data_IF_082630163595
#
_entry.id   IF_082630163595
#
_cell.length_a   1.000
_cell.length_b   1.000
_cell.length_c   1.000
_cell.angle_alpha   90.00
_cell.angle_beta   90.00
_cell.angle_gamma   90.00
#
_symmetry.space_group_name_H-M   'P 1'
#
loop_
_entity.id
_entity.type
_entity.pdbx_description
1 polymer ?
#
# COMPACT_ATOMS: atom_id res chain seq x y z
N UNK A 1 -18.47 -22.10 -10.43
CA UNK A 1 -18.23 -21.26 -9.50
C UNK A 1 -16.93 -20.40 -9.78
N UNK A 2 -17.23 -19.28 -9.20
CA UNK A 2 -16.37 -18.39 -9.99
C UNK A 2 -14.86 -18.67 -9.18
N UNK A 3 -13.77 -18.42 -9.65
CA UNK A 3 -12.16 -18.90 -9.19
C UNK A 3 -11.78 -17.89 -7.94
N UNK A 4 -11.14 -18.80 -6.62
CA UNK A 4 -10.75 -17.78 -5.59
C UNK A 4 -9.74 -16.76 -6.19
N UNK A 5 -9.59 -15.31 -6.02
CA UNK A 5 -9.01 -15.02 -6.54
C UNK A 5 -8.04 -14.44 -5.15
N UNK A 6 -6.35 -14.57 -5.08
CA UNK A 6 -5.43 -14.59 -4.14
C UNK A 6 -4.34 -13.59 -4.69
N UNK A 7 -4.37 -12.58 -4.13
CA UNK A 7 -3.00 -11.34 -4.56
C UNK A 7 -1.86 -11.64 -3.88
N UNK A 8 -0.92 -10.86 -4.56
CA UNK A 8 0.10 -11.08 -3.94
C UNK A 8 1.30 -9.70 -3.89
N UNK A 9 1.30 -9.22 -2.81
CA UNK A 9 2.17 -7.69 -2.57
C UNK A 9 3.26 -7.98 -1.04
N UNK A 10 4.39 -8.11 -1.83
CA UNK A 10 5.85 -8.00 -1.03
C UNK A 10 6.88 -7.35 -1.60
N UNK A 11 8.01 -7.17 -0.99
CA UNK A 11 9.17 -6.76 -1.28
C UNK A 11 10.17 -7.35 -1.59
N UNK A 12 9.71 -8.62 -2.36
CA UNK A 12 10.98 -9.65 -2.35
C UNK A 12 11.29 -9.59 -3.57
N UNK A 13 11.09 -8.33 -5.04
CA UNK A 13 11.61 -8.32 -6.21
C UNK A 13 10.86 -9.43 -7.00
N UNK A 14 11.59 -9.63 -8.10
CA UNK A 14 11.08 -10.30 -9.27
C UNK A 14 12.35 -11.27 -9.41
N UNK A 15 13.36 -10.95 -9.10
CA UNK A 15 14.72 -11.15 -9.39
C UNK A 15 15.00 -12.90 -8.84
N UNK A 16 14.50 -13.24 -8.02
CA UNK A 16 14.40 -14.56 -7.57
C UNK A 16 13.13 -15.61 -7.22
N UNK A 17 13.10 -16.17 -6.71
CA UNK A 17 12.51 -17.53 -6.43
C UNK A 17 11.30 -17.40 -5.53
N UNK A 18 11.51 -16.68 -4.34
CA UNK A 18 10.35 -16.14 -3.48
C UNK A 18 9.01 -16.30 -3.70
N UNK A 19 8.65 -14.92 -4.56
CA UNK A 19 7.52 -15.39 -4.95
C UNK A 19 6.46 -16.09 -5.65
N UNK A 20 7.26 -17.09 -6.75
CA UNK A 20 7.15 -18.04 -7.29
C UNK A 20 6.99 -19.24 -6.45
N UNK A 21 7.65 -19.53 -5.62
CA UNK A 21 7.76 -20.49 -4.53
C UNK A 21 6.22 -20.02 -3.56
N UNK A 22 5.86 -18.91 -3.27
CA UNK A 22 4.46 -18.44 -2.70
C UNK A 22 3.37 -18.78 -3.35
N UNK A 23 3.36 -19.29 -4.72
CA UNK A 23 2.53 -19.28 -6.08
C UNK A 23 2.65 -20.60 -6.03
N UNK A 24 3.38 -21.39 -6.05
CA UNK A 24 3.66 -23.10 -5.63
C UNK A 24 3.02 -23.73 -4.54
N UNK A 25 3.05 -23.24 -3.31
CA UNK A 25 2.57 -23.46 -2.16
C UNK A 25 1.16 -23.01 -1.98
N UNK A 26 0.67 -22.02 -3.17
CA UNK A 26 -1.24 -21.56 -3.03
C UNK A 26 -1.66 -22.52 -3.70
N UNK A 27 -1.06 -23.09 -5.11
CA UNK A 27 -1.63 -23.66 -5.92
C UNK A 27 -1.69 -25.34 -5.65
N UNK A 28 -0.45 -25.42 -4.43
CA UNK A 28 -0.46 -26.94 -3.85
C UNK A 28 -1.35 -27.42 -3.72
N UNK A 29 -2.34 -26.48 -2.21
CA UNK A 29 -3.17 -26.82 -1.64
C UNK A 29 -4.37 -26.04 -2.39
N UNK A 30 -4.58 -25.17 -3.40
CA UNK A 30 -6.24 -24.56 -3.83
C UNK A 30 -5.65 -24.91 -5.65
N UNK A 31 -5.55 -25.98 -6.25
CA UNK A 31 -5.10 -25.87 -7.81
C UNK A 31 -6.31 -24.52 -8.37
N UNK A 32 -7.17 -24.54 -7.82
CA UNK A 32 -8.42 -23.56 -8.96
C UNK A 32 -8.20 -22.15 -8.23
N UNK A 33 -7.31 -22.19 -7.24
CA UNK A 33 -6.73 -20.14 -7.49
C UNK A 33 -6.48 -19.48 -8.13
N UNK A 34 -7.06 -18.01 -8.30
CA UNK A 34 -6.56 -17.66 -9.65
C UNK A 34 -5.67 -16.64 -8.99
N UNK A 35 -3.92 -16.43 -9.25
CA UNK A 35 -3.49 -15.61 -8.37
C UNK A 35 -2.90 -14.48 -9.40
N UNK A 36 -3.13 -13.37 -8.72
CA UNK A 36 -3.13 -12.37 -9.29
C UNK A 36 -1.54 -11.19 -8.40
N UNK A 37 -0.90 -10.89 -9.36
CA UNK A 37 -0.06 -9.71 -8.40
C UNK A 37 0.17 -8.37 -8.33
N UNK A 38 -0.40 -7.72 -7.17
CA UNK A 38 -0.12 -6.29 -7.39
C UNK A 38 1.36 -5.69 -7.48
N UNK A 39 2.17 -6.54 -6.34
CA UNK A 39 3.87 -5.82 -6.64
C UNK A 39 4.77 -6.91 -5.79
N UNK A 40 5.46 -6.97 -6.55
CA UNK A 40 7.05 -7.55 -5.95
C UNK A 40 8.04 -6.55 -5.45
N UNK A 41 7.85 -4.85 -6.09
CA UNK A 41 8.54 -3.96 -5.95
C UNK A 41 8.24 -2.89 -4.79
N UNK A 42 7.37 -3.61 -3.74
CA UNK A 42 7.32 -2.65 -2.24
C UNK A 42 8.95 -2.42 -2.16
N UNK A 43 9.90 -1.26 -1.61
CA UNK A 43 10.73 -0.94 -1.57
C UNK A 43 10.66 -1.85 0.02
N UNK A 44 12.45 -2.11 -0.19
CA UNK A 44 12.92 -3.31 0.85
C UNK A 44 12.36 -2.95 2.16
N UNK A 45 11.86 -3.67 2.92
CA UNK A 45 11.48 -3.78 4.64
C UNK A 45 10.65 -2.11 4.83
N UNK A 46 10.23 -1.61 3.90
CA UNK A 46 9.03 -0.40 3.96
C UNK A 46 7.92 -0.65 3.92
N UNK A 47 7.32 -0.48 5.43
CA UNK A 47 6.30 -1.06 5.37
C UNK A 47 4.74 0.32 5.08
N UNK A 48 5.59 1.65 5.11
CA UNK A 48 4.72 2.62 4.43
C UNK A 48 4.21 2.35 2.77
N UNK A 49 5.31 1.76 2.14
CA UNK A 49 5.39 1.75 0.80
C UNK A 49 4.41 0.26 0.91
N UNK A 50 4.47 -0.45 1.08
CA UNK A 50 3.37 -1.76 1.58
C UNK A 50 2.59 -1.47 1.68
N UNK A 51 1.93 -0.43 2.20
CA UNK A 51 0.66 0.18 2.81
C UNK A 51 -0.33 0.21 1.79
N UNK A 52 0.75 1.63 1.48
CA UNK A 52 0.24 2.47 0.11
C UNK A 52 0.07 1.94 -1.06
N UNK A 53 0.87 0.66 -1.62
CA UNK A 53 0.51 0.08 -2.51
C UNK A 53 -0.24 -1.13 -2.21
N UNK A 54 -1.02 -1.55 -1.23
CA UNK A 54 -2.48 -2.47 -1.11
C UNK A 54 -3.38 -1.50 -0.57
N UNK A 55 -3.07 -0.50 0.10
CA UNK A 55 -4.14 0.54 0.20
C UNK A 55 -4.93 1.06 -0.89
N UNK A 56 -3.98 1.48 -2.01
CA UNK A 56 -4.58 1.58 -3.21
C UNK A 56 -5.07 1.08 -4.37
N UNK A 57 -4.86 -0.31 -3.96
CA UNK A 57 -4.93 -1.69 -5.27
C UNK A 57 -6.18 -2.06 -4.57
N UNK A 58 -6.08 -2.50 -3.36
CA UNK A 58 -7.13 -3.55 -2.89
C UNK A 58 -8.82 -3.59 -3.36
N UNK A 59 -9.31 -2.45 -3.62
CA UNK A 59 -10.41 -1.94 -3.37
C UNK A 59 -10.90 -2.23 -5.32
N UNK A 60 -9.73 -2.61 -6.38
CA UNK A 60 -10.69 -3.00 -7.67
C UNK A 60 -10.58 -3.68 -7.66
N UNK A 61 -10.14 -4.76 -6.62
CA UNK A 61 -10.24 -6.34 -7.02
C UNK A 61 -11.84 -6.83 -6.69
N UNK A 62 -12.11 -8.36 -7.16
CA UNK A 62 -13.80 -8.56 -6.82
C UNK A 62 -13.93 -8.81 -5.23
N UNK A 63 -15.21 -8.30 -5.00
CA UNK A 63 -15.43 -9.05 -3.35
C UNK A 63 -14.99 -10.55 -3.27
N UNK A 64 -14.57 -10.97 -1.71
CA UNK A 64 -13.74 -12.17 -1.53
C UNK A 64 -12.60 -11.93 -1.99
N UNK A 65 -11.66 -11.31 -2.56
CA UNK A 65 -10.75 -11.71 -2.97
C UNK A 65 -9.50 -11.59 -1.75
N UNK A 66 -8.56 -12.29 -1.43
CA UNK A 66 -7.86 -12.80 -0.22
C UNK A 66 -6.61 -11.66 -0.90
N UNK A 67 -5.75 -10.82 -0.11
CA UNK A 67 -4.98 -10.05 -0.46
C UNK A 67 -3.71 -10.74 0.30
N UNK A 68 -2.52 -11.49 -0.19
CA UNK A 68 -1.51 -11.66 1.09
C UNK A 68 -0.26 -10.20 0.88
N UNK A 69 0.34 -10.14 2.05
CA UNK A 69 0.94 -9.10 1.89
C UNK A 69 2.61 -9.29 2.69
N UNK A 70 3.19 -9.69 2.11
CA UNK A 70 4.42 -9.96 2.85
C UNK A 70 5.80 -8.50 2.75
N UNK A 71 5.56 -7.39 3.65
CA UNK A 71 6.50 -7.12 3.58
C UNK A 71 7.23 -7.01 5.43
N UNK A 72 8.13 -7.93 5.66
CA UNK A 72 8.20 -8.47 6.86
C UNK A 72 9.59 -8.45 7.91
N UNK A 73 9.86 -6.76 7.76
CA UNK A 73 11.31 -6.93 8.46
C UNK A 73 11.47 -8.02 9.96
N UNK A 74 9.91 -8.21 10.51
CA UNK A 74 10.20 -8.90 11.90
C UNK A 74 9.76 -10.55 11.65
N UNK A 75 10.04 -11.23 10.31
CA UNK A 75 10.08 -12.34 10.14
C UNK A 75 10.67 -12.98 10.75
N UNK A 76 10.07 -14.64 11.66
CA UNK A 76 10.60 -15.80 13.01
C UNK A 76 11.04 -14.58 14.12
N UNK A 77 10.42 -13.62 14.27
CA UNK A 77 9.80 -12.87 15.66
C UNK A 77 8.70 -13.62 16.53
N UNK A 78 8.52 -12.73 17.56
CA UNK A 78 7.27 -12.75 18.40
C UNK A 78 5.91 -11.78 17.79
N UNK A 79 6.43 -11.15 16.67
CA UNK A 79 5.07 -10.77 15.41
C UNK A 79 4.34 -11.93 15.55
N UNK A 80 2.95 -11.24 15.21
CA UNK A 80 1.90 -12.07 15.14
C UNK A 80 1.50 -11.77 13.25
N UNK A 81 0.91 -13.59 13.09
CA UNK A 81 0.22 -13.51 12.09
C UNK A 81 -1.05 -12.89 11.78
N UNK A 82 -1.41 -12.60 11.15
CA UNK A 82 -3.00 -11.95 10.87
C UNK A 82 -3.88 -12.22 9.60
N UNK A 83 -4.76 -13.24 10.17
CA UNK A 83 -5.96 -12.62 9.17
C UNK A 83 -6.76 -11.65 9.53
N UNK A 84 -7.47 -10.74 8.71
CA UNK A 84 -8.24 -9.76 8.69
C UNK A 84 -9.66 -9.75 7.39
N UNK A 85 -10.53 -9.54 8.44
CA UNK A 85 -11.52 -8.98 7.24
C UNK A 85 -12.04 -7.99 7.37
N UNK A 86 -12.07 -7.09 5.95
CA UNK A 86 -11.70 -5.87 6.13
C UNK A 86 -13.22 -5.45 4.50
N UNK A 87 -13.86 -4.52 4.88
CA UNK A 87 -15.46 -4.75 4.17
C UNK A 87 -15.72 -5.67 3.52
N UNK A 88 -15.32 -6.12 2.29
CA UNK A 88 -15.63 -7.52 1.37
C UNK A 88 -14.53 -7.90 0.96
N UNK A 89 -13.45 -7.42 1.85
CA UNK A 89 -12.22 -8.50 1.29
C UNK A 89 -11.34 -8.92 2.59
N UNK A 90 -10.67 -9.98 2.19
CA UNK A 90 -9.90 -10.85 3.07
C UNK A 90 -8.33 -10.22 2.66
N UNK A 91 -7.60 -10.29 4.03
CA UNK A 91 -6.09 -10.11 4.05
C UNK A 91 -5.18 -10.82 4.78
N UNK A 92 -4.12 -11.50 4.21
CA UNK A 92 -2.98 -12.08 5.26
C UNK A 92 -1.95 -11.84 5.20
N UNK A 93 -1.15 -11.06 6.14
CA UNK A 93 -0.12 -9.93 6.66
C UNK A 93 0.22 -10.46 8.14
N UNK A 94 2.03 -10.09 8.44
CA UNK A 94 2.50 -9.89 9.83
C UNK A 94 1.20 -8.68 10.37
N UNK A 95 2.00 -9.00 11.41
CA UNK A 95 1.15 -7.60 12.52
C UNK A 95 1.94 -6.60 12.86
N UNK A 96 2.82 -5.88 11.65
CA UNK A 96 3.55 -5.01 11.98
C UNK A 96 3.35 -3.48 11.20
N UNK A 97 2.15 -3.79 10.83
CA UNK A 97 1.17 -1.82 10.69
C UNK A 97 1.12 -1.88 8.97
N UNK A 98 1.61 -2.60 8.09
CA UNK A 98 1.58 -3.05 6.73
C UNK A 98 0.07 -2.74 6.34
N UNK A 99 -0.62 -3.34 6.96
CA UNK A 99 -2.35 -3.04 6.55
C UNK A 99 -2.56 -1.91 7.31
N UNK A 100 -2.37 -0.43 7.07
CA UNK A 100 -2.40 0.78 8.15
C UNK A 100 -3.97 1.11 7.56
N UNK A 101 -3.51 1.29 5.94
CA UNK A 101 -4.48 1.85 5.12
C UNK A 101 -5.44 1.38 4.63
N UNK A 102 -5.88 -0.26 4.78
CA UNK A 102 -7.02 -0.68 4.91
C UNK A 102 -7.36 -0.77 6.02
N UNK A 103 -6.96 -0.97 7.55
CA UNK A 103 -7.55 -0.36 8.59
C UNK A 103 -8.32 1.09 8.50
N UNK A 104 -7.70 2.20 7.95
CA UNK A 104 -7.69 3.39 7.69
C UNK A 104 -9.44 3.21 6.91
N UNK A 105 -9.64 2.88 6.11
CA UNK A 105 -10.39 2.43 4.77
C UNK A 105 -11.76 2.79 5.19
N UNK A 106 -11.61 0.85 5.68
CA UNK A 106 -12.77 0.09 6.05
C UNK A 106 -13.54 -0.08 8.21
N UNK A 107 -14.87 0.91 7.45
CA UNK A 107 -15.44 0.72 9.25
C UNK A 107 -15.50 -0.48 9.65
N UNK A 108 -15.44 -1.91 8.67
CA UNK A 108 -15.89 -3.02 9.34
C UNK A 108 -14.70 -3.70 9.34
N UNK A 109 -14.09 -3.97 10.31
CA UNK A 109 -12.71 -5.00 10.27
C UNK A 109 -13.35 -5.78 11.51
N UNK A 110 -12.50 -6.86 11.62
CA UNK A 110 -12.23 -8.53 12.14
C UNK A 110 -10.63 -8.81 11.83
N UNK A 111 -9.99 -9.23 13.23
CA UNK A 111 -8.51 -9.14 12.76
C UNK A 111 -8.28 -10.31 14.01
N UNK A 112 -7.98 -11.16 13.40
CA UNK A 112 -7.72 -12.70 14.29
C UNK A 112 -5.89 -12.33 14.12
N UNK A 113 -5.36 -13.41 15.10
CA UNK A 113 -4.31 -14.13 15.40
C UNK A 113 -4.58 -15.26 14.45
N UNK A 114 -3.45 -15.56 13.97
CA UNK A 114 -3.55 -17.00 13.03
C UNK A 114 -2.41 -17.66 13.88
N UNK A 115 -3.07 -18.67 14.57
CA UNK A 115 -2.64 -19.62 15.93
C UNK A 115 -3.08 -21.75 15.18
N UNK A 116 -3.86 -21.22 14.06
CA UNK A 116 -3.63 -22.41 13.57
C UNK A 116 -2.97 -23.81 12.86
N UNK A 117 -1.71 -23.60 13.30
CA UNK A 117 -0.81 -24.36 13.24
C UNK A 117 -0.37 -26.03 11.91
N UNK A 118 -1.50 -26.55 12.24
CA UNK A 118 -2.27 -27.30 11.23
C UNK A 118 -2.38 -27.02 9.89
N UNK A 119 -2.62 -25.67 9.91
CA UNK A 119 -2.63 -25.13 8.26
C UNK A 119 -1.48 -24.43 7.86
N UNK A 120 -0.27 -24.72 8.72
CA UNK A 120 0.96 -24.37 8.22
C UNK A 120 1.60 -25.39 7.46
N UNK A 121 2.83 -25.18 6.37
CA UNK A 121 3.81 -25.33 5.70
C UNK A 121 4.93 -25.88 6.59
N UNK A 122 4.99 -27.09 6.92
CA UNK A 122 6.15 -27.46 7.74
C UNK A 122 7.34 -28.73 7.00
N UNK A 123 8.59 -28.18 7.64
CA UNK A 123 8.60 -27.60 8.83
C UNK A 123 8.86 -26.06 8.22
N UNK A 124 7.96 -25.64 10.05
CA UNK A 124 8.05 -24.19 9.95
C UNK A 124 9.66 -23.40 9.52
N UNK A 125 10.03 -22.23 8.96
CA UNK A 125 10.95 -21.54 8.47
C UNK A 125 11.02 -20.70 9.68
N UNK A 126 12.05 -20.24 10.22
CA UNK A 126 12.22 -18.81 10.97
C UNK A 126 12.74 -17.28 9.94
N UNK A 127 12.19 -17.81 8.44
CA UNK A 127 13.08 -16.75 7.38
C UNK A 127 11.89 -16.60 6.53
N UNK A 128 10.90 -17.59 6.64
CA UNK A 128 9.99 -17.00 5.50
C UNK A 128 8.92 -17.58 5.67
N UNK A 129 7.91 -16.92 6.11
CA UNK A 129 7.03 -17.00 6.83
C UNK A 129 5.86 -16.62 5.47
N UNK A 130 5.80 -16.05 4.76
CA UNK A 130 5.55 -15.97 3.32
C UNK A 130 4.43 -17.33 2.88
N UNK A 131 6.15 -17.83 2.69
CA UNK A 131 5.71 -19.05 2.14
C UNK A 131 5.49 -20.85 3.21
N UNK A 132 5.27 -20.21 4.22
CA UNK A 132 4.93 -21.41 5.57
C UNK A 132 4.06 -21.01 6.06
N UNK A 133 3.64 -19.69 6.55
CA UNK A 133 2.48 -19.37 7.15
C UNK A 133 1.25 -18.48 5.83
N UNK A 134 1.47 -17.39 5.45
CA UNK A 134 0.79 -16.63 4.50
C UNK A 134 0.09 -17.42 3.74
N UNK A 135 0.84 -17.91 2.88
CA UNK A 135 0.53 -18.42 1.53
C UNK A 135 -0.06 -20.08 1.97
N UNK A 136 0.17 -20.61 2.81
CA UNK A 136 -1.13 -21.92 3.12
C UNK A 136 -2.20 -21.33 3.73
N UNK A 137 -2.37 -20.39 4.72
CA UNK A 137 -3.48 -19.66 5.43
C UNK A 137 -4.15 -18.71 4.05
N UNK A 138 -3.97 -18.34 2.99
CA UNK A 138 -5.03 -17.91 2.46
C UNK A 138 -5.21 -19.19 1.13
N UNK A 139 -4.48 -20.03 0.84
CA UNK A 139 -5.02 -21.29 -0.04
C UNK A 139 -6.02 -21.77 0.74
N UNK A 140 -6.34 -21.86 1.89
CA UNK A 140 -7.06 -22.78 2.61
C UNK A 140 -8.60 -21.92 3.20
N UNK A 141 -7.86 -20.39 3.16
CA UNK A 141 -9.45 -19.91 3.15
C UNK A 141 -9.81 -19.69 1.82
N UNK A 142 -9.34 -19.71 0.91
CA UNK A 142 -9.69 -19.69 -0.26
C UNK A 142 -10.96 -21.15 -0.97
N UNK A 143 -10.64 -22.27 0.19
CA UNK A 143 -11.05 -23.42 0.11
C UNK A 143 -12.39 -23.18 1.03
N UNK A 144 -13.04 -22.85 2.31
CA UNK A 144 -13.33 -22.60 3.21
C UNK A 144 -14.33 -21.46 3.58
N UNK A 145 -13.74 -20.21 3.74
CA UNK A 145 -14.36 -19.51 3.94
C UNK A 145 -14.46 -19.43 5.15
N UNK A 146 -13.73 -20.12 5.91
CA UNK A 146 -14.22 -19.95 7.67
C UNK A 146 -12.66 -19.47 8.48
N UNK A 147 -13.02 -17.79 8.22
CA UNK A 147 -11.92 -17.26 9.08
C UNK A 147 -11.79 -17.59 10.72
N UNK A 148 -12.99 -18.18 11.40
CA UNK A 148 -12.71 -18.22 12.74
C UNK A 148 -11.84 -20.13 13.20
N UNK A 149 -11.69 -20.48 12.26
CA UNK A 149 -10.82 -21.56 11.77
C UNK A 149 -9.31 -21.28 12.08
N UNK A 150 -8.62 -19.88 11.65
CA UNK A 150 -7.90 -19.97 11.88
C UNK A 150 -7.41 -19.25 12.75
N UNK A 151 -8.19 -18.92 14.14
CA UNK A 151 -7.58 -18.54 15.21
C UNK A 151 -8.51 -17.06 15.40
N UNK A 152 -7.87 -16.53 17.42
CA UNK A 152 -9.44 -16.19 17.68
C UNK A 152 -9.05 -14.55 17.22
N UNK A 153 -10.25 -13.97 17.57
CA UNK A 153 -10.22 -12.43 17.35
C UNK A 153 -9.31 -11.56 18.50
N UNK A 154 -8.67 -10.13 17.68
CA UNK A 154 -7.97 -9.20 18.54
C UNK A 154 -8.23 -8.37 18.01
N UNK A 155 -8.33 -7.47 18.77
CA UNK A 155 -8.35 -6.19 19.13
C UNK A 155 -7.07 -4.76 19.42
N UNK A 156 -5.84 -5.47 19.80
CA UNK A 156 -4.54 -4.83 19.77
C UNK A 156 -3.39 -4.90 18.98
N UNK A 157 -4.24 -5.21 17.74
CA UNK A 157 -2.89 -5.58 16.01
C UNK A 157 -2.24 -3.51 15.91
N UNK A 158 -1.35 -3.99 15.56
CA UNK A 158 -0.27 -3.02 14.79
C UNK A 158 -0.56 -1.60 14.00
N UNK A 159 -0.67 -1.16 14.01
CA UNK A 159 -1.11 0.56 13.32
C UNK A 159 -0.38 1.55 12.98
N UNK A 160 -0.10 2.17 12.20
CA UNK A 160 0.01 3.58 11.96
C UNK A 160 -0.51 4.64 11.80
N UNK A 161 -0.66 5.62 11.54
CA UNK A 161 -1.35 6.73 10.75
C UNK A 161 -0.26 7.62 9.89
N UNK A 162 -0.93 7.64 8.56
CA UNK A 162 -0.12 8.61 7.45
C UNK A 162 0.24 9.77 8.48
N UNK A 163 1.63 10.45 8.03
CA UNK A 163 1.40 11.82 8.42
C UNK A 163 0.84 13.19 7.81
N UNK A 164 -0.35 13.59 8.59
CA UNK A 164 -1.24 14.31 8.81
C UNK A 164 -0.58 15.83 7.67
N UNK A 165 -1.30 16.32 7.23
CA UNK A 165 -1.26 18.06 7.15
C UNK A 165 -1.28 19.02 7.78
N UNK A 166 -0.04 20.06 7.78
CA UNK A 166 -0.61 20.92 9.13
C UNK A 166 -1.15 22.26 8.16
N UNK A 167 -1.73 22.86 9.23
CA UNK A 167 -1.57 24.73 8.56
C UNK A 167 -0.34 25.56 8.92
N UNK A 168 -0.19 25.93 7.95
CA UNK A 168 1.38 26.67 8.09
C UNK A 168 1.04 28.26 7.41
N UNK A 169 1.03 29.20 8.08
CA UNK A 169 0.34 30.10 7.90
C UNK A 169 -0.78 30.31 6.90
N UNK A 170 -0.38 31.22 6.13
CA UNK A 170 -1.87 31.07 5.30
C UNK A 170 -1.91 29.89 4.03
N UNK A 171 -1.75 28.45 4.72
CA UNK A 171 -1.60 27.54 3.64
C UNK A 171 -1.14 26.42 4.53
N UNK A 172 -1.04 25.26 3.86
CA UNK A 172 -0.55 23.90 4.50
C UNK A 172 0.50 23.40 4.01
N UNK A 173 1.12 22.66 5.04
CA UNK A 173 2.48 22.09 4.66
C UNK A 173 2.30 20.18 4.95
N UNK A 174 2.78 20.10 3.96
CA UNK A 174 2.84 18.02 4.15
C UNK A 174 4.16 17.26 3.66
N UNK A 175 4.03 16.35 3.22
CA UNK A 175 5.42 15.95 2.92
C UNK A 175 5.60 15.06 1.45
N UNK A 176 5.96 14.12 0.82
CA UNK A 176 6.11 13.55 0.24
C UNK A 176 6.33 12.14 0.46
N UNK A 177 5.56 11.55 0.11
CA UNK A 177 5.34 9.94 0.56
C UNK A 177 5.80 9.17 -0.32
N UNK A 178 6.05 9.38 -1.35
CA UNK A 178 6.95 8.35 -2.25
C UNK A 178 6.91 9.33 -3.67
N UNK A 179 7.92 8.47 -4.42
CA UNK A 179 8.19 8.63 -5.46
C UNK A 179 7.68 7.14 -6.67
N UNK A 180 6.80 7.55 -7.24
CA UNK A 180 5.92 6.33 -8.14
C UNK A 180 7.23 5.81 -9.20
N UNK A 181 7.17 5.12 -9.77
CA UNK A 181 7.98 3.98 -10.52
C UNK A 181 8.30 5.26 -12.16
N UNK A 182 7.49 6.54 -12.24
CA UNK A 182 8.26 7.49 -12.83
C UNK A 182 8.25 8.73 -12.67
N UNK A 183 8.58 8.45 -11.65
CA UNK A 183 9.69 9.75 -10.60
C UNK A 183 8.28 10.55 -10.29
N UNK A 184 6.80 10.87 -10.25
CA UNK A 184 5.94 11.43 -9.79
C UNK A 184 6.08 11.53 -8.27
N UNK A 185 5.93 12.37 -7.60
CA UNK A 185 6.18 12.80 -6.26
C UNK A 185 4.91 12.20 -5.43
N UNK A 186 4.13 11.55 -4.98
CA UNK A 186 3.02 11.67 -4.39
C UNK A 186 2.91 12.26 -3.10
N UNK A 187 2.37 12.81 -2.51
CA UNK A 187 2.07 13.89 -1.20
C UNK A 187 0.77 13.32 -0.21
N UNK A 188 1.31 13.84 1.01
CA UNK A 188 0.05 13.38 1.75
C UNK A 188 -0.98 14.17 1.69
N UNK A 189 -1.04 15.53 0.44
CA UNK A 189 -2.23 16.29 0.50
C UNK A 189 -3.51 15.63 0.02
N UNK A 190 -4.60 15.83 0.29
CA UNK A 190 -5.58 15.31 -0.20
C UNK A 190 -6.58 16.33 -1.02
N UNK A 191 -7.21 16.01 -1.69
CA UNK A 191 -8.84 17.04 -1.92
C UNK A 191 -9.17 18.29 -0.73
N UNK A 192 -9.70 17.88 0.31
CA UNK A 192 -10.16 18.78 1.00
C UNK A 192 -8.87 19.57 2.07
N UNK A 193 -7.14 19.48 1.95
CA UNK A 193 -6.84 20.03 2.40
C UNK A 193 -6.02 21.11 1.70
N UNK A 194 -6.45 21.13 0.00
CA UNK A 194 -6.13 21.93 -1.05
C UNK A 194 -7.91 22.34 -1.52
N UNK A 195 -8.97 22.55 -1.09
CA UNK A 195 -9.91 23.10 -1.52
C UNK A 195 -9.48 24.78 -3.04
N UNK A 196 -9.31 25.02 -2.43
CA UNK A 196 -8.66 26.10 -2.74
C UNK A 196 -7.82 26.36 -4.37
N UNK A 197 -7.19 25.19 -4.36
CA UNK A 197 -6.36 24.76 -5.16
C UNK A 197 -7.03 24.36 -6.55
N UNK A 198 -8.02 22.90 -6.22
CA UNK A 198 -8.97 22.46 -7.17
C UNK A 198 -10.04 23.92 -7.42
N UNK A 199 -10.38 24.80 -6.90
CA UNK A 199 -10.99 26.35 -7.13
C UNK A 199 -10.58 27.04 -8.18
N UNK A 200 -9.43 26.87 -8.61
CA UNK A 200 -8.72 27.71 -9.18
C UNK A 200 -7.68 28.54 -8.38
N UNK A 201 -7.82 28.76 -7.80
CA UNK A 201 -6.93 30.33 -6.55
C UNK A 201 -5.47 29.92 -6.78
N UNK A 202 -4.74 31.51 -7.18
CA UNK A 202 -3.58 31.15 -7.03
C UNK A 202 -2.81 30.97 -5.95
N UNK A 203 -1.90 29.75 -6.29
CA UNK A 203 -1.19 29.27 -5.33
C UNK A 203 0.12 29.18 -5.23
N UNK A 204 1.18 28.60 -4.92
CA UNK A 204 2.58 28.64 -4.18
C UNK A 204 2.93 27.37 -3.60
N UNK A 205 3.20 26.45 -4.09
CA UNK A 205 3.64 24.89 -3.75
C UNK A 205 5.40 24.95 -3.71
N UNK A 206 5.87 24.90 -2.94
CA UNK A 206 7.87 24.72 -2.42
C UNK A 206 7.92 23.00 -1.77
N UNK A 207 8.44 22.65 -3.19
CA UNK A 207 8.95 21.11 -3.02
C UNK A 207 10.75 20.90 -3.10
N UNK A 208 10.95 21.15 -1.89
CA UNK A 208 12.40 20.83 -1.78
C UNK A 208 13.18 22.85 -2.41
N UNK A 209 13.90 22.93 -3.29
CA UNK A 209 14.20 24.86 -3.65
C UNK A 209 13.00 24.75 -5.16
N UNK A 210 12.40 24.65 -5.45
CA UNK A 210 11.68 24.11 -6.73
C UNK A 210 10.14 25.04 -6.08
N UNK A 211 9.46 26.26 -6.82
CA UNK A 211 8.49 26.36 -6.75
C UNK A 211 7.58 26.16 -7.76
N UNK A 212 6.31 25.66 -7.62
CA UNK A 212 5.24 24.86 -8.70
C UNK A 212 3.72 25.91 -8.06
N UNK A 213 3.46 26.40 -9.28
CA UNK A 213 2.23 27.26 -9.25
C UNK A 213 1.31 26.62 -9.89
N UNK A 214 1.64 25.84 -10.89
CA UNK A 214 0.44 25.09 -12.32
C UNK A 214 -0.14 24.51 -11.42
N UNK A 215 -1.59 24.15 -11.39
CA UNK A 215 -2.14 23.16 -10.84
C UNK A 215 -2.81 22.58 -12.39
N UNK A 216 -2.80 21.15 -13.01
CA UNK A 216 -2.78 20.68 -14.46
C UNK A 216 -3.93 19.66 -14.01
N UNK A 217 -4.69 19.25 -14.81
CA UNK A 217 -5.59 18.38 -15.15
C UNK A 217 -4.91 17.25 -15.51
N UNK A 218 -4.24 17.13 -16.33
CA UNK A 218 -3.24 15.97 -16.91
C UNK A 218 -1.54 15.90 -17.05
N UNK A 219 -0.86 15.44 -17.10
CA UNK A 219 0.47 15.33 -17.48
C UNK A 219 1.05 16.47 -18.46
N UNK A 220 0.11 16.17 -19.52
CA UNK A 220 0.71 16.59 -20.79
C UNK A 220 0.40 18.38 -20.90
N UNK A 221 -0.22 19.49 -19.86
CA UNK A 221 -0.22 20.15 -19.63
C UNK A 221 0.68 21.01 -18.92
N UNK A 222 1.75 20.19 -18.90
CA UNK A 222 3.22 21.00 -18.09
C UNK A 222 4.00 20.80 -19.11
N UNK A 223 4.91 21.65 -19.37
CA UNK A 223 6.20 22.06 -20.45
C UNK A 223 7.16 20.92 -20.35
N UNK A 224 7.80 20.84 -21.11
CA UNK A 224 9.59 20.69 -20.86
C UNK A 224 10.39 20.38 -19.31
N UNK A 225 10.41 19.71 -18.24
CA UNK A 225 10.87 19.74 -17.17
C UNK A 225 10.17 20.78 -16.58
N UNK A 226 8.85 21.54 -17.03
CA UNK A 226 8.24 22.30 -16.21
C UNK A 226 7.54 20.73 -14.60
N UNK A 227 7.40 21.24 -13.50
CA UNK A 227 6.91 20.38 -13.01
C UNK A 227 5.51 20.90 -12.27
N UNK A 228 4.15 20.45 -12.42
CA UNK A 228 3.17 20.52 -12.31
C UNK A 228 2.60 20.00 -11.25
N UNK A 229 1.97 20.69 -10.43
CA UNK A 229 0.34 20.03 -9.15
C UNK A 229 -0.26 18.92 -9.82
N UNK A 230 -0.78 18.07 -9.92
CA UNK A 230 -2.28 17.84 -10.33
C UNK A 230 -2.82 16.64 -9.40
N UNK A 231 -3.63 16.30 -9.22
CA UNK A 231 -4.67 15.09 -8.66
C UNK A 231 -4.32 13.90 -8.89
N UNK A 232 -3.91 13.03 -8.20
CA UNK A 232 -3.23 11.68 -8.53
C UNK A 232 -4.37 10.76 -8.10
N UNK A 233 -4.75 9.69 -9.28
CA UNK A 233 -5.93 8.86 -8.72
C UNK A 233 -6.06 8.02 -7.75
N UNK A 234 -5.22 8.38 -6.54
CA UNK A 234 -5.13 7.38 -5.29
C UNK A 234 -5.75 8.46 -4.35
N UNK A 235 -6.17 10.16 -4.69
CA UNK A 235 -7.07 10.92 -3.95
C UNK A 235 -6.11 11.88 -2.89
N UNK A 236 -4.75 12.08 -3.31
CA UNK A 236 -3.60 12.45 -3.04
C UNK A 236 -3.44 13.47 -4.03
N UNK A 237 -2.61 14.43 -3.94
CA UNK A 237 -1.60 15.54 -5.03
C UNK A 237 -0.49 14.99 -4.83
N UNK A 238 -0.28 14.89 -6.41
CA UNK A 238 0.90 14.81 -7.13
C UNK A 238 1.80 15.65 -7.77
N UNK A 239 3.10 15.64 -7.41
CA UNK A 239 4.02 16.80 -8.16
C UNK A 239 4.44 15.47 -9.66
N UNK A 240 4.04 16.32 -11.06
CA UNK A 240 4.64 15.37 -11.66
C UNK A 240 5.53 16.61 -12.79
N UNK A 241 5.98 15.91 -13.83
CA UNK A 241 6.61 16.21 -15.17
C UNK A 241 6.30 15.82 -16.24
N UNK A 242 5.60 16.06 -17.28
CA UNK A 242 5.30 15.40 -18.99
C UNK A 242 6.77 14.83 -19.20
N UNK A 243 6.51 13.62 -19.40
CA UNK A 243 7.49 12.69 -20.03
C UNK A 243 8.86 12.88 -19.50
N UNK A 244 8.92 12.83 -17.76
CA UNK A 244 9.81 13.17 -16.96
C UNK A 244 9.97 13.01 -16.01
N UNK A 245 11.17 13.31 -15.12
CA UNK A 245 10.96 12.39 -13.67
C UNK A 245 11.18 13.90 -12.49
N UNK A 246 9.97 14.23 -12.18
CA UNK A 246 9.76 15.13 -10.84
C UNK A 246 10.43 14.98 -9.75
N UNK A 247 10.99 13.78 -9.28
CA UNK A 247 12.00 13.69 -8.24
C UNK A 247 13.28 14.27 -8.20
N UNK A 248 13.31 13.56 -9.64
CA UNK A 248 15.12 14.41 -10.24
C UNK A 248 15.29 15.84 -10.86
N UNK A 249 13.95 16.42 -10.75
CA UNK A 249 13.90 17.76 -11.33
C UNK A 249 13.73 18.50 -10.40
N UNK A 250 12.89 18.37 -9.08
CA UNK A 250 12.65 19.50 -7.77
C UNK A 250 14.20 18.50 -6.80
N UNK A 251 14.82 17.31 -7.06
CA UNK A 251 15.69 17.18 -6.27
C UNK A 251 15.11 16.76 -5.04
N UNK A 252 14.10 15.64 -4.73
CA UNK A 252 13.28 15.77 -3.65
C UNK A 252 12.99 13.91 -3.86
N UNK A 253 12.67 13.38 -2.65
CA UNK A 253 12.30 12.04 -2.40
C UNK A 253 10.95 11.78 -1.05
N UNK A 254 10.95 11.10 -0.57
CA UNK A 254 10.12 10.72 0.50
C UNK A 254 10.80 11.20 1.43
N UNK A 255 10.00 11.88 2.61
CA UNK A 255 10.27 12.95 3.60
C UNK A 255 10.72 14.37 3.18
N UNK A 256 10.69 14.95 1.84
CA UNK A 256 10.70 15.90 1.50
C UNK A 256 9.51 16.77 1.95
N UNK A 257 9.65 18.02 2.57
CA UNK A 257 8.72 18.77 3.17
C UNK A 257 7.84 19.43 1.70
N UNK A 258 6.64 19.76 1.69
CA UNK A 258 5.86 20.42 0.55
C UNK A 258 5.07 21.24 1.48
N UNK A 259 5.30 22.65 1.22
CA UNK A 259 4.36 23.76 1.59
C UNK A 259 3.71 24.51 0.30
N UNK A 260 2.44 24.79 0.89
CA UNK A 260 1.39 25.25 0.04
C UNK A 260 0.68 26.61 0.70
N UNK A 261 1.38 27.93 -0.24
CA UNK A 261 0.63 28.95 0.20
C UNK A 261 -0.47 29.74 -0.72
N UNK A 262 -1.25 30.18 -0.02
CA UNK A 262 -2.32 31.04 -0.88
C UNK A 262 -2.19 32.48 -1.26
N UNK A 263 -2.94 33.26 -2.42
CA UNK A 263 -2.36 34.47 -2.60
C UNK A 263 -3.58 34.99 -1.52
#
# INVERSE_FOLDING_TARGET
LARSIITLTTDFGSADHLAGTMKGVILSINSDAEIADITHHVLPYDLLDGALAIGQAYKYFPAKTIHVVVVDPGVGTERRPLLVSAGTHYFVAPDNGVLSMVYEREEQLTVRHITSDHYFLQPLSTTFHGRDIFSPVAAWLSKTWQTNAFGEEITDFVRFTLPKPKPAGKGVKGVVLRADNFGNLLTNLAAEDLPQVIAGTSFKMRVGNVEISKFAQTFSEGGPNEPVLLMGSSGFFEVAVNRGNAAKVVSANRGTEVTVEFA
#
